data_IF_315634215834
#
_entry.id   IF_315634215834
#
_cell.length_a   1.000
_cell.length_b   1.000
_cell.length_c   1.000
_cell.angle_alpha   90.00
_cell.angle_beta   90.00
_cell.angle_gamma   90.00
#
_symmetry.space_group_name_H-M   'P 1'
#
loop_
_entity.id
_entity.type
_entity.pdbx_description
1 polymer ?
#
# COMPACT_ATOMS: atom_id res chain seq x y z
N UNK A 1 -2.64 -68.45 34.34
CA UNK A 1 -4.21 -68.84 33.55
C UNK A 1 -5.26 -68.20 33.19
N UNK A 2 -5.03 -67.68 32.36
CA UNK A 2 -6.57 -66.72 31.85
C UNK A 2 -7.28 -65.69 32.74
N UNK A 3 -7.38 -64.79 32.12
CA UNK A 3 -8.40 -63.53 31.66
C UNK A 3 -8.20 -63.10 30.62
N UNK A 4 -9.62 -63.71 30.18
CA UNK A 4 -10.60 -62.97 28.53
C UNK A 4 -10.12 -61.79 28.12
N UNK A 5 -10.98 -62.29 26.75
CA UNK A 5 -10.75 -61.65 25.30
C UNK A 5 -11.92 -60.45 25.10
N UNK A 6 -11.90 -60.02 24.47
CA UNK A 6 -12.90 -58.74 23.51
C UNK A 6 -13.39 -57.90 24.24
N UNK A 7 -13.69 -56.50 23.87
CA UNK A 7 -14.09 -55.83 22.38
C UNK A 7 -13.63 -54.70 21.72
N UNK A 8 -14.19 -54.73 20.10
CA UNK A 8 -14.20 -53.74 19.06
C UNK A 8 -15.22 -53.03 19.75
N UNK A 9 -14.94 -51.62 19.30
CA UNK A 9 -16.06 -50.51 19.03
C UNK A 9 -15.65 -49.42 18.52
N UNK A 10 -15.78 -49.63 16.92
CA UNK A 10 -16.03 -48.64 16.01
C UNK A 10 -16.64 -47.21 16.54
N UNK A 11 -15.67 -46.24 15.67
CA UNK A 11 -15.35 -44.61 15.82
C UNK A 11 -15.26 -44.10 14.38
N UNK A 12 -15.69 -44.12 13.29
CA UNK A 12 -15.55 -43.51 12.07
C UNK A 12 -15.69 -41.75 12.57
N UNK A 13 -14.97 -40.99 12.48
CA UNK A 13 -14.61 -39.38 12.31
C UNK A 13 -13.93 -39.11 11.36
N UNK A 14 -14.20 -39.57 9.90
CA UNK A 14 -13.98 -38.28 9.26
C UNK A 14 -13.93 -36.80 9.53
N UNK A 15 -12.15 -35.89 9.57
CA UNK A 15 -12.58 -34.58 9.35
C UNK A 15 -12.68 -34.17 8.28
N UNK A 16 -13.53 -34.12 7.67
CA UNK A 16 -12.93 -32.94 6.45
C UNK A 16 -13.68 -31.63 6.95
N UNK A 17 -12.14 -31.12 7.06
CA UNK A 17 -11.92 -29.75 7.51
C UNK A 17 -11.52 -28.75 5.63
N UNK A 18 -12.73 -28.70 5.32
CA UNK A 18 -13.08 -28.31 3.81
C UNK A 18 -13.12 -26.61 4.20
N UNK A 19 -12.18 -25.90 3.33
CA UNK A 19 -12.14 -24.29 3.04
C UNK A 19 -12.50 -23.72 4.56
N UNK A 20 -11.16 -22.86 4.31
CA UNK A 20 -11.23 -21.67 4.21
C UNK A 20 -10.12 -20.72 3.92
N UNK A 21 -9.96 -20.85 2.38
CA UNK A 21 -9.38 -19.78 1.59
C UNK A 21 -10.05 -19.31 2.02
N UNK A 22 -9.88 -18.05 3.06
CA UNK A 22 -10.19 -17.10 3.12
C UNK A 22 -9.78 -16.12 2.28
N UNK A 23 -10.41 -15.45 1.28
CA UNK A 23 -10.08 -13.97 0.79
C UNK A 23 -9.43 -13.20 1.93
N UNK A 24 -8.51 -12.56 2.24
CA UNK A 24 -8.11 -12.32 3.06
C UNK A 24 -8.70 -10.64 3.11
N UNK A 25 -9.16 -9.84 3.79
CA UNK A 25 -9.99 -8.49 3.83
C UNK A 25 -8.83 -7.91 3.26
N UNK A 26 -8.51 -7.67 1.93
CA UNK A 26 -7.29 -6.54 1.43
C UNK A 26 -8.08 -5.34 2.24
N UNK A 27 -7.10 -5.07 3.46
CA UNK A 27 -7.54 -4.00 4.29
C UNK A 27 -6.56 -2.32 3.17
N UNK A 28 -7.73 -1.88 2.37
CA UNK A 28 -7.51 -1.10 1.60
C UNK A 28 -7.02 0.22 2.46
N UNK A 29 -5.78 -0.17 2.71
CA UNK A 29 -5.12 1.45 3.04
C UNK A 29 -5.08 2.21 2.16
N UNK A 30 -6.35 3.14 1.84
CA UNK A 30 -6.25 4.41 1.10
C UNK A 30 -5.67 5.31 1.41
N UNK A 31 -4.18 5.27 1.30
CA UNK A 31 -3.27 6.13 1.31
C UNK A 31 -3.61 7.03 0.18
N UNK A 32 -4.10 8.44 0.28
CA UNK A 32 -4.36 9.15 -0.69
C UNK A 32 -3.15 9.74 -1.32
N UNK A 33 -1.90 9.95 -1.42
CA UNK A 33 -0.40 10.09 -1.58
C UNK A 33 0.50 8.66 -1.12
N UNK A 34 1.36 8.84 -2.26
CA UNK A 34 1.99 7.79 -2.86
C UNK A 34 2.92 7.74 -1.90
N UNK A 35 3.37 6.35 -1.68
CA UNK A 35 4.12 5.92 -1.02
C UNK A 35 5.47 6.06 -0.70
N UNK A 36 6.27 6.36 -1.90
CA UNK A 36 7.26 6.44 -2.36
C UNK A 36 8.11 8.25 -1.56
N UNK A 37 7.16 8.81 -1.61
CA UNK A 37 6.94 10.41 -0.77
C UNK A 37 6.79 10.51 0.57
N UNK A 38 6.34 9.22 1.32
CA UNK A 38 5.75 9.07 2.46
C UNK A 38 7.33 8.91 3.46
N UNK A 39 7.64 9.57 4.42
CA UNK A 39 8.65 9.54 5.46
C UNK A 39 7.97 8.26 6.64
N UNK A 40 8.77 7.23 6.39
CA UNK A 40 8.68 6.20 7.44
C UNK A 40 8.59 6.60 8.92
N UNK A 41 9.31 7.47 9.39
CA UNK A 41 9.32 7.62 11.06
C UNK A 41 8.25 8.91 11.11
N UNK A 42 7.48 9.18 10.51
CA UNK A 42 6.32 10.43 10.22
C UNK A 42 5.86 11.02 11.72
N UNK A 43 5.89 10.23 12.97
CA UNK A 43 5.18 10.29 13.53
C UNK A 43 3.66 10.12 13.84
N UNK A 44 2.74 10.88 14.87
CA UNK A 44 1.57 11.00 15.01
C UNK A 44 0.78 11.03 13.44
N UNK A 45 1.18 12.10 12.78
CA UNK A 45 0.29 12.35 11.49
C UNK A 45 1.39 11.68 10.40
N UNK A 46 1.33 10.99 9.52
CA UNK A 46 1.85 10.94 8.05
C UNK A 46 2.52 12.12 7.40
N UNK A 47 3.50 12.03 7.29
CA UNK A 47 4.70 13.25 6.52
C UNK A 47 4.87 12.89 5.06
N UNK A 48 4.95 14.02 4.13
CA UNK A 48 5.72 13.63 2.69
C UNK A 48 6.72 14.57 2.25
N UNK A 49 7.37 14.20 1.70
CA UNK A 49 8.68 15.04 1.04
C UNK A 49 8.01 15.78 -0.47
N UNK A 50 7.86 16.79 -0.63
CA UNK A 50 7.45 17.78 -1.56
C UNK A 50 8.58 18.52 -2.00
N UNK A 51 8.66 18.66 -3.70
CA UNK A 51 9.20 20.06 -4.02
C UNK A 51 8.45 21.01 -4.14
N UNK A 52 9.34 22.41 -3.67
CA UNK A 52 8.54 23.32 -3.52
C UNK A 52 8.72 24.51 -4.30
N UNK A 53 8.30 24.89 -5.19
CA UNK A 53 8.42 26.31 -6.21
C UNK A 53 9.67 25.27 -6.71
N UNK A 54 9.65 24.38 -7.20
CA UNK A 54 10.94 23.89 -7.80
C UNK A 54 12.25 24.35 -7.30
N UNK A 55 12.60 24.10 -6.08
CA UNK A 55 13.94 25.34 -5.62
C UNK A 55 13.96 24.10 -4.36
N UNK A 56 13.35 23.86 -3.15
CA UNK A 56 13.24 23.53 -2.49
C UNK A 56 12.76 22.24 -1.77
N UNK A 57 13.42 21.27 -1.12
CA UNK A 57 12.25 20.13 -0.88
C UNK A 57 11.72 20.32 0.61
N UNK A 58 10.50 20.11 1.10
CA UNK A 58 9.91 20.20 2.00
C UNK A 58 9.39 18.97 2.82
N UNK A 59 9.54 18.85 4.05
CA UNK A 59 8.82 17.70 4.97
C UNK A 59 7.48 18.18 5.39
N UNK A 60 6.50 17.58 4.82
CA UNK A 60 5.19 18.54 5.49
C UNK A 60 4.36 17.24 5.79
N UNK A 61 3.61 17.84 6.62
CA UNK A 61 2.14 16.87 7.36
C UNK A 61 0.91 16.73 6.43
N UNK A 62 0.50 15.41 6.74
CA UNK A 62 -0.57 14.97 5.68
C UNK A 62 -1.55 16.32 4.99
N UNK A 63 -2.15 16.64 6.12
CA UNK A 63 -3.19 18.00 5.58
C UNK A 63 -2.56 18.89 5.09
N UNK A 64 -1.65 19.45 5.14
CA UNK A 64 -1.06 20.74 4.06
C UNK A 64 -0.45 20.12 2.74
N UNK A 65 -0.94 18.62 2.59
CA UNK A 65 -0.10 18.30 1.38
C UNK A 65 -1.25 18.65 0.39
N UNK A 66 -2.28 18.79 0.49
CA UNK A 66 -3.27 18.84 -0.59
C UNK A 66 -3.49 20.28 -1.47
N UNK A 67 -3.04 21.63 -0.30
CA UNK A 67 -2.89 22.49 -0.78
C UNK A 67 -1.57 23.08 -1.64
N UNK A 68 -0.56 22.49 -0.77
CA UNK A 68 0.64 22.63 -1.97
C UNK A 68 0.67 21.72 -3.15
N UNK A 69 -0.18 20.44 -3.73
CA UNK A 69 -0.38 20.13 -4.93
C UNK A 69 -1.13 20.94 -5.54
N UNK A 70 -2.02 21.55 -5.12
CA UNK A 70 -2.78 22.57 -5.81
C UNK A 70 -2.16 23.43 -6.25
N UNK A 71 -0.75 24.52 -5.44
CA UNK A 71 -0.41 25.33 -5.74
C UNK A 71 1.55 25.10 -7.18
N UNK A 72 1.16 23.52 -7.31
CA UNK A 72 2.48 23.57 -8.49
C UNK A 72 3.49 22.23 -7.82
N UNK A 73 3.17 22.17 -6.80
CA UNK A 73 4.13 21.57 -5.64
C UNK A 73 4.17 20.23 -6.51
N UNK A 74 5.38 19.37 -6.20
CA UNK A 74 5.51 17.50 -6.75
C UNK A 74 5.96 16.92 -5.50
N UNK A 75 5.45 15.95 -5.04
CA UNK A 75 5.57 14.53 -4.19
C UNK A 75 7.50 14.08 -4.54
N UNK A 76 7.99 14.02 -3.47
CA UNK A 76 9.82 13.79 -3.67
C UNK A 76 10.79 15.05 -3.86
N UNK A 77 12.03 14.98 -3.55
CA UNK A 77 13.09 16.12 -4.03
C UNK A 77 12.77 16.63 -5.30
N UNK A 78 13.43 17.88 -5.43
CA UNK A 78 13.48 18.41 -6.83
C UNK A 78 14.32 17.81 -7.57
N UNK A 79 13.81 17.03 -8.25
CA UNK A 79 14.28 16.46 -9.63
C UNK A 79 13.46 16.15 -10.61
N UNK A 80 13.80 16.20 -12.58
CA UNK A 80 12.87 15.76 -13.13
C UNK A 80 12.64 14.54 -12.86
N UNK A 81 12.93 13.23 -12.38
CA UNK A 81 12.67 12.40 -12.08
C UNK A 81 11.09 12.32 -11.14
N UNK A 82 11.53 13.00 -9.82
CA UNK A 82 10.27 12.99 -9.05
C UNK A 82 8.98 13.89 -9.66
N UNK A 83 9.20 14.71 -10.73
CA UNK A 83 8.31 15.56 -11.48
C UNK A 83 7.60 14.59 -12.26
N UNK A 84 8.76 13.76 -13.09
CA UNK A 84 7.91 12.78 -13.94
C UNK A 84 6.61 11.76 -12.83
N UNK A 85 8.01 11.08 -11.94
CA UNK A 85 7.05 10.16 -11.05
C UNK A 85 5.26 10.69 -10.37
N UNK A 86 5.51 11.91 -10.26
CA UNK A 86 4.54 12.70 -9.41
C UNK A 86 3.40 13.06 -10.57
N UNK A 87 4.00 13.57 -11.73
CA UNK A 87 2.93 13.70 -13.13
C UNK A 87 1.98 12.30 -13.36
N UNK A 88 2.97 10.91 -13.51
CA UNK A 88 2.14 10.16 -13.84
C UNK A 88 1.18 9.44 -12.73
N UNK A 89 1.74 9.22 -11.33
CA UNK A 89 0.68 8.93 -10.24
C UNK A 89 -0.47 9.55 -10.48
N UNK A 90 -0.64 11.17 -11.11
CA UNK A 90 -2.10 12.08 -10.89
C UNK A 90 -2.35 12.08 -12.12
N UNK A 91 -1.86 11.96 -13.22
CA UNK A 91 -2.75 11.65 -15.08
C UNK A 91 -3.14 10.35 -15.29
N UNK A 92 -3.24 9.40 -14.17
CA UNK A 92 -3.89 8.12 -14.78
C UNK A 92 -4.94 8.49 -15.58
N UNK A 93 -5.15 7.72 -17.18
CA UNK A 93 -5.76 7.93 -18.07
C UNK A 93 -5.71 8.82 -19.18
N UNK A 94 -4.57 9.60 -19.38
CA UNK A 94 -4.11 10.66 -20.60
C UNK A 94 -3.47 10.13 -21.64
N UNK A 95 -2.67 8.90 -22.11
CA UNK A 95 -1.75 8.90 -22.95
C UNK A 95 -0.62 7.96 -22.71
N UNK A 96 -1.35 6.35 -23.38
CA UNK A 96 -0.64 5.44 -23.45
C UNK A 96 -0.71 5.43 -25.03
N UNK A 97 0.17 6.60 -25.32
CA UNK A 97 0.62 7.55 -26.65
C UNK A 97 1.98 7.84 -26.62
N UNK A 98 2.80 7.17 -27.82
CA UNK A 98 4.25 7.49 -28.61
C UNK A 98 5.54 7.80 -27.79
N UNK A 99 6.54 7.34 -28.41
CA UNK A 99 7.62 7.61 -28.90
C UNK A 99 8.84 7.12 -27.84
N UNK A 100 9.31 6.45 -28.34
CA UNK A 100 10.12 6.13 -29.38
C UNK A 100 11.22 6.83 -28.85
N UNK A 101 12.61 5.73 -28.68
CA UNK A 101 13.89 5.88 -29.02
C UNK A 101 14.28 4.97 -29.22
#
# INVERSE_FOLDING_TARGET
MLLFRTAALSGLLIAPILLLAGCTPRIYSTRPYPAYARVANSGVNARYVICHKERNALTLPEPAIRAHLRHGDYFGSCSRENRRRHDDHYRGNRGRGDSGR
#
